data_IF_092259680387
#
_entry.id   IF_092259680387
#
_cell.length_a   1.000
_cell.length_b   1.000
_cell.length_c   1.000
_cell.angle_alpha   90.00
_cell.angle_beta   90.00
_cell.angle_gamma   90.00
#
_symmetry.space_group_name_H-M   'P 1'
#
loop_
_entity.id
_entity.type
_entity.pdbx_description
1 polymer ?
#
# COMPACT_ATOMS: atom_id res chain seq x y z
N UNK A 1 3.14 3.63 -20.62
CA UNK A 1 3.79 4.56 -19.70
C UNK A 1 3.72 4.60 -18.68
N UNK A 2 4.64 4.63 -17.65
CA UNK A 2 4.43 4.59 -16.15
C UNK A 2 4.24 5.74 -15.85
N UNK A 3 3.28 6.05 -14.61
CA UNK A 3 2.70 7.79 -14.28
C UNK A 3 3.73 7.96 -12.94
N UNK A 4 3.64 9.27 -12.91
CA UNK A 4 4.40 9.68 -11.52
C UNK A 4 3.45 9.30 -10.59
N UNK A 5 2.28 9.05 -10.73
CA UNK A 5 1.02 8.89 -9.62
C UNK A 5 1.58 7.11 -9.13
N UNK A 6 2.38 6.55 -9.96
CA UNK A 6 1.90 5.08 -9.75
C UNK A 6 3.28 4.78 -8.85
N UNK A 7 4.26 5.97 -9.56
CA UNK A 7 5.66 6.00 -8.41
C UNK A 7 5.45 6.56 -6.87
N UNK A 8 5.09 7.78 -7.06
CA UNK A 8 4.80 7.87 -5.65
C UNK A 8 3.34 7.97 -5.16
N UNK A 9 3.18 6.71 -4.09
CA UNK A 9 1.97 6.91 -3.78
C UNK A 9 1.82 7.07 -2.59
N UNK A 10 1.35 8.43 -2.05
CA UNK A 10 1.09 8.64 -0.26
C UNK A 10 0.31 6.93 0.08
N UNK A 11 1.06 6.28 1.14
CA UNK A 11 -0.16 5.55 1.97
C UNK A 11 0.70 4.91 2.89
N UNK A 12 -0.02 3.99 4.09
CA UNK A 12 -0.04 3.95 5.14
C UNK A 12 1.43 2.32 5.48
N UNK A 13 2.08 2.48 6.52
CA UNK A 13 2.85 1.15 6.43
C UNK A 13 4.05 0.84 5.88
N UNK A 14 4.96 0.26 6.29
CA UNK A 14 6.66 -0.16 6.05
C UNK A 14 6.61 -0.79 4.90
N UNK A 15 5.78 -1.19 4.40
CA UNK A 15 5.60 -1.90 3.00
C UNK A 15 4.58 -2.25 2.13
N UNK A 16 4.39 -1.17 0.88
CA UNK A 16 3.45 -1.30 0.18
C UNK A 16 2.59 -2.40 -0.43
N UNK A 17 3.42 -3.50 -0.91
CA UNK A 17 2.71 -4.74 -1.41
C UNK A 17 2.36 -5.22 -0.16
N UNK A 18 2.73 -5.37 0.80
CA UNK A 18 1.91 -6.55 2.38
C UNK A 18 0.82 -5.69 3.07
N UNK A 19 0.57 -4.23 2.62
CA UNK A 19 -0.23 -3.48 3.82
C UNK A 19 -1.04 -2.85 2.17
N UNK A 20 -0.37 -1.90 1.45
CA UNK A 20 -1.24 -1.66 0.28
C UNK A 20 -2.51 -2.62 -0.17
N UNK A 21 -1.33 -3.33 -1.07
CA UNK A 21 -2.15 -4.49 -2.24
C UNK A 21 -3.77 -5.49 -1.37
N UNK A 22 -3.14 -5.77 -0.37
CA UNK A 22 -4.27 -7.07 0.12
C UNK A 22 -5.37 -5.95 0.74
N UNK A 23 -4.69 -4.85 1.28
CA UNK A 23 -6.26 -3.96 1.45
C UNK A 23 -6.99 -3.60 0.49
N UNK A 24 -6.59 -2.99 -0.57
CA UNK A 24 -7.35 -3.24 -1.90
C UNK A 24 -8.12 -4.04 -2.24
N UNK A 25 -6.95 -4.88 -2.16
CA UNK A 25 -8.11 -6.62 -2.48
C UNK A 25 -9.03 -6.90 -1.48
N UNK A 26 -8.95 -6.65 -0.33
CA UNK A 26 -10.34 -6.86 0.84
C UNK A 26 -11.08 -5.99 0.41
N UNK A 27 -11.58 -4.78 -0.10
CA UNK A 27 -12.29 -3.59 -0.52
C UNK A 27 -12.73 -4.04 -1.75
N UNK A 28 -12.00 -3.91 -2.90
CA UNK A 28 -12.55 -5.16 -3.71
C UNK A 28 -13.21 -5.97 -4.06
N UNK A 29 -13.00 -7.02 -3.00
CA UNK A 29 -14.10 -8.16 -3.03
C UNK A 29 -15.07 -7.44 -2.13
N UNK A 30 -15.19 -7.10 -1.19
CA UNK A 30 -16.62 -6.48 -0.62
C UNK A 30 -17.37 -5.51 -1.87
N UNK A 31 -17.02 -4.71 -2.87
CA UNK A 31 -17.73 -4.06 -3.50
C UNK A 31 -17.81 -5.11 -4.43
N UNK A 32 -17.71 -6.12 -4.88
CA UNK A 32 -17.31 -7.24 -6.05
C UNK A 32 -19.20 -7.80 -5.48
N UNK A 33 -19.24 -8.23 -4.06
CA UNK A 33 -20.49 -9.02 -3.72
C UNK A 33 -21.73 -7.66 -3.34
N UNK A 34 -21.32 -6.97 -3.35
CA UNK A 34 -22.30 -5.41 -3.16
C UNK A 34 -23.06 -5.72 -4.47
N UNK A 35 -22.04 -5.48 -5.64
CA UNK A 35 -22.52 -5.26 -7.31
C UNK A 35 -23.17 -6.80 -7.55
N UNK A 36 -22.92 -8.05 -7.11
CA UNK A 36 -23.80 -9.15 -7.04
C UNK A 36 -24.81 -9.14 -6.59
N UNK A 37 -25.45 -8.35 -5.36
CA UNK A 37 -26.17 -8.46 -4.75
C UNK A 37 -26.46 -9.14 -3.91
N UNK A 38 -24.96 -10.46 -2.83
CA UNK A 38 -25.05 -11.15 -2.31
C UNK A 38 -24.25 -10.81 -0.64
N UNK A 39 -24.23 -9.55 -0.67
CA UNK A 39 -23.53 -9.20 0.70
C UNK A 39 -24.49 -9.35 1.92
N UNK A 40 -25.90 -9.21 1.91
CA UNK A 40 -26.65 -9.63 2.75
C UNK A 40 -26.52 -11.15 3.22
N UNK A 41 -26.69 -12.16 2.16
CA UNK A 41 -26.78 -13.74 2.55
C UNK A 41 -25.09 -13.85 2.95
N UNK A 42 -24.09 -12.80 3.12
CA UNK A 42 -22.61 -13.87 3.76
C UNK A 42 -23.05 -13.95 5.05
N UNK A 43 -22.62 -15.27 5.68
CA UNK A 43 -22.74 -15.51 6.60
C UNK A 43 -20.75 -15.83 7.79
N UNK A 44 -19.97 -15.71 6.36
CA UNK A 44 -18.49 -15.92 6.98
C UNK A 44 -17.94 -15.63 6.13
N UNK A 45 -16.59 -15.31 5.76
CA UNK A 45 -15.75 -14.73 5.06
C UNK A 45 -14.21 -15.44 5.77
N UNK A 46 -13.45 -16.24 4.49
CA UNK A 46 -12.31 -16.70 4.96
C UNK A 46 -11.44 -16.27 3.82
N UNK A 47 -10.04 -15.84 4.39
CA UNK A 47 -8.83 -15.27 3.95
C UNK A 47 -7.63 -16.00 3.78
N UNK A 48 -7.10 -16.65 2.80
CA UNK A 48 -6.38 -17.92 2.51
C UNK A 48 -5.09 -16.88 2.18
N UNK A 49 -3.94 -16.16 2.86
CA UNK A 49 -2.92 -16.23 2.61
C UNK A 49 -1.84 -16.96 2.03
N UNK A 50 -0.98 -16.74 0.51
CA UNK A 50 -0.24 -17.90 0.06
C UNK A 50 1.36 -17.17 0.01
N UNK A 51 2.23 -17.78 0.00
CA UNK A 51 3.53 -17.55 -0.38
C UNK A 51 4.21 -16.14 0.85
N UNK A 52 5.37 -15.76 -0.36
CA UNK A 52 5.91 -14.59 0.67
C UNK A 52 5.24 -13.67 1.34
N UNK A 53 4.18 -13.28 0.83
CA UNK A 53 2.51 -12.30 1.66
C UNK A 53 2.27 -12.92 3.02
N UNK A 54 2.22 -14.60 2.62
CA UNK A 54 2.27 -15.48 4.39
C UNK A 54 3.01 -15.04 5.32
N UNK A 55 4.79 -15.54 4.77
CA UNK A 55 5.61 -15.98 5.15
C UNK A 55 6.42 -14.58 6.35
N UNK A 56 5.80 -12.94 5.36
CA UNK A 56 6.20 -12.05 6.23
C UNK A 56 4.98 -11.49 6.76
N UNK A 57 3.55 -12.03 6.49
CA UNK A 57 2.24 -11.12 7.42
C UNK A 57 1.88 -11.09 8.45
N UNK A 58 1.88 -11.76 9.53
CA UNK A 58 2.20 -11.35 10.91
C UNK A 58 3.57 -10.50 10.91
N UNK A 59 4.43 -10.21 10.07
CA UNK A 59 5.18 -8.89 10.94
C UNK A 59 4.80 -7.85 10.34
N UNK A 60 4.43 -7.92 8.92
CA UNK A 60 4.26 -6.63 8.04
C UNK A 60 2.04 -6.11 8.22
N UNK A 61 2.02 -6.20 9.29
CA UNK A 61 0.17 -5.71 9.61
C UNK A 61 -0.63 -6.10 7.85
N UNK A 62 -0.21 -7.69 7.53
CA UNK A 62 -1.14 -7.93 6.48
C UNK A 62 -2.45 -8.27 6.67
N UNK A 63 -2.66 -9.05 7.86
CA UNK A 63 -3.92 -9.42 8.11
C UNK A 63 -5.10 -8.35 8.84
N UNK A 64 -4.10 -7.26 9.08
CA UNK A 64 -5.05 -6.27 9.41
C UNK A 64 -5.36 -5.42 8.43
N UNK A 65 -4.29 -5.25 6.85
CA UNK A 65 -4.98 -4.67 6.31
C UNK A 65 -5.91 -5.21 5.44
N UNK A 66 -5.75 -6.44 5.18
CA UNK A 66 -6.98 -7.46 4.95
C UNK A 66 -7.98 -6.78 5.44
N UNK A 67 -8.71 -6.98 6.79
CA UNK A 67 -9.48 -6.95 7.78
C UNK A 67 -10.07 -5.60 7.54
N UNK A 68 -9.22 -4.54 7.51
CA UNK A 68 -9.75 -3.16 7.04
C UNK A 68 -9.84 -3.07 5.66
N UNK A 69 -9.48 -3.46 4.81
CA UNK A 69 -10.33 -4.02 3.47
C UNK A 69 -11.72 -3.85 3.58
N UNK A 70 -11.75 -5.36 3.94
CA UNK A 70 -12.83 -6.06 3.88
C UNK A 70 -14.01 -5.33 4.77
N UNK A 71 -13.49 -4.11 5.94
CA UNK A 71 -14.58 -3.47 6.42
C UNK A 71 -14.78 -1.96 5.46
N UNK A 72 -14.25 -2.24 4.74
CA UNK A 72 -14.58 -1.14 3.19
C UNK A 72 -13.65 0.24 3.62
N UNK A 73 -12.75 0.42 3.98
CA UNK A 73 -11.63 0.98 4.14
C UNK A 73 -10.40 1.09 2.62
N UNK A 74 -10.30 2.15 2.78
CA UNK A 74 -9.12 2.37 1.48
C UNK A 74 -7.61 3.14 1.81
N UNK A 75 -6.51 2.46 1.72
CA UNK A 75 -5.30 2.93 2.01
C UNK A 75 -4.92 4.33 2.37
N UNK A 76 -5.62 5.21 1.72
CA UNK A 76 -5.66 6.23 1.97
C UNK A 76 -6.73 7.21 2.28
N UNK A 77 -7.79 7.05 2.93
CA UNK A 77 -8.79 7.16 3.35
C UNK A 77 -8.91 6.28 4.89
N UNK A 78 -8.09 5.43 5.81
CA UNK A 78 -8.46 4.71 6.45
C UNK A 78 -7.54 5.46 7.98
N UNK A 79 -8.31 5.87 8.76
CA UNK A 79 -8.22 6.19 10.00
C UNK A 79 -7.34 5.00 10.81
N UNK A 80 -6.16 5.58 10.66
CA UNK A 80 -4.75 5.31 11.60
C UNK A 80 -5.10 4.66 12.59
N UNK A 81 -5.03 5.41 13.65
CA UNK A 81 -5.47 5.68 14.81
C UNK A 81 -6.40 4.54 15.81
N UNK A 82 -7.82 4.80 14.85
CA UNK A 82 -8.94 3.59 15.37
C UNK A 82 -8.43 1.97 14.94
N UNK A 83 -7.50 1.98 13.87
CA UNK A 83 -7.23 0.48 13.72
C UNK A 83 -6.66 -0.36 14.70
N UNK A 84 -6.13 0.06 15.70
CA UNK A 84 -5.56 -0.99 16.79
C UNK A 84 -6.86 -1.56 17.95
N UNK A 85 -7.45 -0.35 17.83
CA UNK A 85 -8.71 -0.85 18.50
C UNK A 85 -10.14 -1.87 18.19
N UNK A 86 -10.15 -1.20 16.73
CA UNK A 86 -11.20 -2.08 15.79
C UNK A 86 -10.57 -3.59 15.58
N UNK A 87 -9.20 -3.92 15.29
CA UNK A 87 -8.77 -5.42 15.28
C UNK A 87 -9.10 -6.33 16.70
N UNK A 88 -8.34 -5.34 17.74
CA UNK A 88 -8.48 -5.82 19.30
C UNK A 88 -10.13 -6.26 19.35
N UNK A 89 -11.24 -5.39 18.88
CA UNK A 89 -12.71 -5.55 18.53
C UNK A 89 -13.03 -7.41 17.96
N UNK A 90 -12.57 -7.16 16.87
CA UNK A 90 -12.63 -8.18 15.91
C UNK A 90 -12.16 -9.41 16.67
N UNK A 91 -10.92 -9.37 17.23
CA UNK A 91 -10.14 -10.73 17.79
C UNK A 91 -11.19 -10.96 18.66
N UNK A 92 -11.48 -10.09 19.81
CA UNK A 92 -12.30 -10.33 20.60
C UNK A 92 -13.67 -11.04 20.66
N UNK A 93 -14.59 -10.77 20.05
CA UNK A 93 -15.49 -11.05 19.81
C UNK A 93 -15.68 -12.22 18.49
N UNK A 94 -14.75 -12.26 17.21
CA UNK A 94 -14.64 -13.04 16.78
C UNK A 94 -16.00 -12.70 15.20
N UNK A 95 -16.02 -11.41 15.22
CA UNK A 95 -17.39 -10.77 14.04
C UNK A 95 -16.22 -9.28 13.62
N UNK A 96 -16.90 -9.86 12.24
CA UNK A 96 -16.54 -8.72 11.10
C UNK A 96 -17.73 -7.55 10.52
N UNK A 97 -17.39 -6.03 10.75
CA UNK A 97 -18.36 -5.58 9.87
C UNK A 97 -17.77 -5.40 8.89
N UNK A 98 -18.81 -5.57 7.20
CA UNK A 98 -18.10 -5.53 5.74
C UNK A 98 -18.76 -4.50 5.47
N UNK A 99 -17.88 -3.87 4.77
CA UNK A 99 -18.32 -2.77 3.72
C UNK A 99 -19.11 -1.80 4.46
N UNK A 100 -18.31 -1.06 5.39
CA UNK A 100 -18.43 0.03 6.37
C UNK A 100 -19.73 -0.28 7.34
N UNK A 101 -19.69 -1.27 7.57
CA UNK A 101 -20.69 -2.19 8.48
C UNK A 101 -22.24 -2.47 8.31
N UNK A 102 -22.14 -2.60 6.78
CA UNK A 102 -23.71 -3.08 6.11
C UNK A 102 -23.95 -4.57 6.17
N UNK A 103 -23.01 -5.52 7.17
CA UNK A 103 -22.94 -6.63 6.67
C UNK A 103 -22.57 -7.34 7.93
N UNK A 104 -22.87 -7.47 9.30
CA UNK A 104 -21.96 -8.59 9.95
C UNK A 104 -21.78 -9.61 9.66
N UNK A 105 -20.51 -10.20 9.98
CA UNK A 105 -20.26 -12.08 9.84
C UNK A 105 -19.05 -12.56 10.87
N UNK A 106 -19.27 -13.65 10.99
CA UNK A 106 -18.28 -14.40 11.71
C UNK A 106 -16.83 -14.64 11.24
N UNK A 107 -16.47 -13.88 11.81
CA UNK A 107 -15.16 -13.78 11.58
C UNK A 107 -13.74 -14.30 12.78
N UNK A 108 -13.88 -15.42 13.15
CA UNK A 108 -12.82 -15.95 13.70
C UNK A 108 -11.38 -16.11 13.48
N UNK A 109 -10.61 -14.86 13.89
CA UNK A 109 -9.49 -15.01 13.16
C UNK A 109 -8.37 -16.50 12.97
N UNK A 110 -8.36 -17.28 13.79
CA UNK A 110 -7.52 -18.26 13.83
C UNK A 110 -8.15 -18.96 12.92
N UNK A 111 -9.52 -19.40 12.28
CA UNK A 111 -9.95 -19.91 11.47
C UNK A 111 -10.42 -19.18 10.01
N UNK A 112 -10.42 -18.21 10.02
CA UNK A 112 -10.35 -16.97 8.83
C UNK A 112 -9.52 -16.56 8.05
N UNK A 113 -8.69 -16.51 8.85
CA UNK A 113 -7.26 -16.23 8.28
C UNK A 113 -6.30 -16.92 8.24
N UNK A 114 -5.49 -17.71 7.18
CA UNK A 114 -4.82 -18.79 7.14
C UNK A 114 -3.85 -18.74 6.51
N UNK A 115 -3.17 -18.78 6.87
CA UNK A 115 -1.73 -18.82 6.56
C UNK A 115 -1.07 -20.19 5.90
N UNK A 116 -0.80 -20.36 4.43
CA UNK A 116 0.00 -21.22 3.91
C UNK A 116 1.36 -20.85 3.64
N UNK A 117 2.38 -21.72 3.89
CA UNK A 117 3.49 -21.72 3.25
C UNK A 117 3.61 -21.90 1.53
N UNK A 118 2.84 -22.44 0.82
CA UNK A 118 2.69 -22.66 -0.22
C UNK A 118 2.10 -21.96 -1.52
N UNK A 119 3.17 -21.78 -2.52
CA UNK A 119 2.94 -20.14 -3.42
C UNK A 119 1.80 -21.05 -4.50
N UNK A 120 0.92 -19.87 -5.06
CA UNK A 120 -0.15 -20.10 -5.87
C UNK A 120 1.06 -20.00 -7.27
N UNK A 121 0.13 -20.76 -8.13
CA UNK A 121 1.07 -21.12 -9.07
C UNK A 121 1.22 -19.65 -10.16
N UNK A 122 0.61 -18.77 -10.45
CA UNK A 122 1.01 -17.37 -11.14
C UNK A 122 1.95 -16.25 -10.40
N UNK A 123 1.81 -16.49 -9.09
CA UNK A 123 2.54 -15.46 -8.09
C UNK A 123 2.75 -15.56 -7.18
N UNK A 124 4.25 -15.82 -6.62
CA UNK A 124 4.16 -15.59 -4.67
C UNK A 124 3.90 -14.69 -4.35
N UNK A 125 3.25 -13.80 -4.10
CA UNK A 125 2.23 -12.87 -3.38
C UNK A 125 0.71 -13.03 -3.75
N UNK A 126 -0.18 -14.32 -3.65
CA UNK A 126 -1.52 -14.45 -3.50
C UNK A 126 -2.35 -14.57 -2.35
N UNK A 127 -2.97 -14.39 -2.50
CA UNK A 127 -4.62 -14.17 -1.70
C UNK A 127 -5.70 -14.34 -2.18
N UNK A 128 -6.59 -15.27 -1.87
CA UNK A 128 -7.64 -15.79 -1.87
C UNK A 128 -8.92 -15.39 -1.03
N UNK A 129 -9.54 -14.84 -1.45
CA UNK A 129 -10.81 -14.39 -0.79
C UNK A 129 -11.84 -15.27 -0.56
N UNK A 130 -12.91 -15.41 0.37
CA UNK A 130 -13.96 -17.17 0.22
C UNK A 130 -15.29 -15.93 0.94
N UNK A 131 -16.57 -15.97 0.29
CA UNK A 131 -17.61 -15.68 1.27
C UNK A 131 -18.18 -16.84 1.19
N UNK A 132 -19.08 -17.04 2.17
CA UNK A 132 -20.16 -18.08 2.61
C UNK A 132 -21.10 -17.59 2.75
N UNK A 133 -22.59 -18.43 2.55
CA UNK A 133 -23.56 -17.99 3.48
C UNK A 133 -24.74 -19.49 3.78
N UNK A 134 -23.85 -19.41 5.11
CA UNK A 134 -23.83 -20.67 5.39
C UNK A 134 -22.55 -22.09 5.01
N UNK A 135 -23.10 -23.23 5.23
CA UNK A 135 -22.03 -24.17 4.52
C UNK A 135 -21.85 -24.00 2.83
N UNK A 136 -22.46 -22.98 2.17
CA UNK A 136 -22.64 -22.94 0.77
C UNK A 136 -21.34 -21.63 0.60
N UNK A 137 -20.57 -21.81 -0.53
CA UNK A 137 -19.58 -20.50 -1.15
C UNK A 137 -20.70 -19.84 -2.39
N UNK A 138 -21.11 -18.66 -1.57
CA UNK A 138 -21.28 -17.40 -2.51
C UNK A 138 -20.25 -17.06 -3.54
N UNK A 139 -18.98 -17.01 -3.12
CA UNK A 139 -17.92 -15.85 -3.94
C UNK A 139 -16.61 -16.45 -3.73
N UNK A 140 -15.75 -16.65 -4.41
CA UNK A 140 -14.45 -17.10 -4.13
C UNK A 140 -13.68 -16.08 -5.07
N UNK A 141 -12.51 -15.72 -5.15
CA UNK A 141 -11.80 -14.43 -5.76
C UNK A 141 -10.66 -14.49 -5.33
N UNK A 142 -9.54 -14.96 -6.11
CA UNK A 142 -7.74 -14.97 -5.93
C UNK A 142 -7.43 -13.47 -6.74
N UNK A 143 -6.43 -13.01 -6.01
CA UNK A 143 -5.82 -11.87 -5.81
C UNK A 143 -4.33 -11.82 -5.80
N UNK A 144 -3.63 -11.11 -6.74
CA UNK A 144 -2.02 -10.96 -6.97
C UNK A 144 -1.69 -9.78 -6.80
N UNK A 145 -0.61 -9.73 -5.27
CA UNK A 145 0.07 -8.81 -4.85
C UNK A 145 1.20 -8.21 -6.08
N UNK A 146 1.26 -8.12 -7.17
CA UNK A 146 2.29 -7.91 -8.37
C UNK A 146 3.78 -6.44 -7.99
N UNK A 147 3.22 -6.12 -6.43
CA UNK A 147 3.85 -4.84 -5.94
C UNK A 147 3.78 -3.59 -6.37
N UNK A 148 4.25 -2.50 -5.77
CA UNK A 148 3.68 -1.02 -6.22
C UNK A 148 2.59 -0.62 -5.33
N UNK A 149 1.94 -1.73 -4.57
CA UNK A 149 0.22 -1.62 -4.05
C UNK A 149 -0.68 -1.81 -5.37
N UNK A 150 -0.53 -2.87 -6.25
CA UNK A 150 -1.32 -2.78 -7.64
C UNK A 150 -1.70 -4.10 -7.34
N UNK A 151 -3.15 -4.83 -7.41
CA UNK A 151 -3.50 -5.33 -7.13
C UNK A 151 -3.76 -6.34 -8.50
N UNK A 152 -3.88 -7.51 -8.73
CA UNK A 152 -4.69 -8.56 -9.95
C UNK A 152 -5.05 -9.42 -9.72
N UNK A 153 -6.35 -9.42 -10.26
CA UNK A 153 -7.19 -10.58 -9.82
C UNK A 153 -6.59 -11.88 -11.39
N UNK A 154 -6.84 -13.33 -10.62
CA UNK A 154 -6.50 -13.90 -11.42
C UNK A 154 -6.56 -14.22 -12.94
N UNK A 155 -8.05 -13.69 -13.29
CA UNK A 155 -8.40 -13.44 -14.98
C UNK A 155 -7.84 -12.51 -15.30
N UNK A 156 -7.23 -11.46 -14.84
CA UNK A 156 -6.19 -10.65 -15.28
C UNK A 156 -5.16 -10.93 -15.34
N UNK A 157 -4.90 -12.04 -14.54
CA UNK A 157 -3.33 -11.86 -14.59
C UNK A 157 -2.12 -11.79 -15.88
N UNK A 158 -1.49 -11.15 -15.98
CA UNK A 158 -0.69 -11.28 -17.48
C UNK A 158 -1.74 -10.18 -18.37
N UNK A 159 -3.18 -9.89 -18.22
CA UNK A 159 -3.21 -9.04 -19.17
C UNK A 159 -3.11 -7.50 -18.96
N UNK A 160 -2.07 -6.46 -19.02
CA UNK A 160 -1.78 -5.21 -18.96
C UNK A 160 -2.40 -4.92 -20.09
N UNK A 161 -3.71 -4.19 -19.45
CA UNK A 161 -4.65 -2.97 -19.82
C UNK A 161 -3.38 -1.92 -20.02
N UNK A 162 -2.45 -1.87 -20.90
CA UNK A 162 -1.71 -1.29 -21.63
C UNK A 162 -2.55 -0.58 -23.08
N UNK A 163 -3.89 -0.04 -22.74
CA UNK A 163 -4.48 0.91 -23.81
C UNK A 163 -3.34 1.25 -23.67
N UNK A 164 -2.29 1.93 -25.17
CA UNK A 164 -1.51 2.92 -25.73
C UNK A 164 -2.06 3.92 -25.55
N UNK A 165 -1.54 4.90 -24.60
CA UNK A 165 -1.73 6.19 -24.24
C UNK A 165 -1.32 6.84 -24.84
N UNK A 166 -1.45 7.72 -25.86
CA UNK A 166 -1.13 8.34 -26.87
C UNK A 166 -0.38 10.08 -26.20
N UNK A 167 0.97 9.44 -25.47
CA UNK A 167 1.65 10.70 -25.06
C UNK A 167 2.81 11.40 -25.96
N UNK A 168 2.84 12.65 -25.73
CA UNK A 168 3.71 13.04 -26.46
C UNK A 168 5.07 13.12 -27.23
N UNK A 169 5.70 12.14 -26.26
CA UNK A 169 7.18 11.56 -25.94
C UNK A 169 7.15 9.99 -25.76
N UNK A 170 6.70 9.26 -26.57
CA UNK A 170 6.89 7.77 -26.28
C UNK A 170 7.89 7.39 -25.81
N UNK A 171 8.52 6.35 -25.39
CA UNK A 171 9.89 5.11 -24.77
C UNK A 171 9.92 4.22 -24.36
N UNK A 172 10.61 3.26 -24.63
CA UNK A 172 10.47 2.12 -24.27
C UNK A 172 12.09 2.09 -23.80
N UNK A 173 13.35 2.69 -24.30
CA UNK A 173 14.54 2.35 -23.90
C UNK A 173 15.10 4.11 -23.79
N UNK A 174 16.14 3.95 -22.53
CA UNK A 174 16.87 4.73 -22.46
C UNK A 174 17.24 6.19 -23.31
N UNK A 175 16.99 5.41 -25.30
CA UNK A 175 17.75 6.23 -26.07
C UNK A 175 16.78 6.70 -26.42
N UNK A 176 15.55 6.10 -26.68
CA UNK A 176 14.35 7.18 -26.98
C UNK A 176 14.38 8.40 -26.32
N UNK A 177 14.43 8.21 -24.67
CA UNK A 177 14.59 9.93 -23.84
C UNK A 177 15.43 10.72 -24.32
N UNK A 178 16.90 9.73 -24.77
CA UNK A 178 17.43 10.46 -25.12
C UNK A 178 17.94 11.72 -26.49
N UNK A 179 17.24 10.81 -27.62
CA UNK A 179 16.76 11.54 -28.71
C UNK A 179 15.70 12.26 -28.54
N UNK A 180 14.34 12.19 -27.75
CA UNK A 180 13.49 12.89 -27.25
C UNK A 180 13.98 14.61 -26.75
N UNK A 181 14.76 14.19 -26.07
CA UNK A 181 15.25 15.60 -25.07
C UNK A 181 16.07 16.21 -26.30
N UNK A 182 16.89 15.85 -26.78
CA UNK A 182 18.00 16.27 -28.01
C UNK A 182 17.22 16.42 -29.58
N UNK A 183 16.13 16.03 -29.51
CA UNK A 183 15.71 16.98 -30.87
C UNK A 183 14.16 18.16 -30.12
N UNK A 184 13.89 17.82 -28.90
CA UNK A 184 12.56 18.59 -28.47
C UNK A 184 13.38 20.04 -27.54
N UNK A 185 14.65 20.08 -27.24
CA UNK A 185 15.37 20.58 -26.45
C UNK A 185 15.09 21.09 -24.96
N UNK A 186 13.96 19.75 -24.89
CA UNK A 186 13.56 19.82 -23.13
C UNK A 186 14.78 18.95 -22.41
N UNK A 187 14.86 19.32 -21.20
CA UNK A 187 15.05 18.91 -20.10
C UNK A 187 14.63 16.72 -19.88
N UNK A 188 14.93 16.15 -19.05
CA UNK A 188 14.11 15.03 -19.15
C UNK A 188 12.90 15.08 -18.39
N UNK A 189 13.08 15.64 -17.52
CA UNK A 189 12.12 16.11 -16.47
C UNK A 189 11.07 17.18 -17.30
N UNK A 190 11.59 17.98 -17.77
CA UNK A 190 10.40 18.65 -18.75
C UNK A 190 9.93 17.88 -19.74
N UNK A 191 10.23 16.95 -20.60
CA UNK A 191 9.71 15.19 -21.36
C UNK A 191 8.95 14.62 -20.60
N UNK A 192 9.05 14.27 -19.24
CA UNK A 192 8.16 13.90 -18.55
C UNK A 192 6.72 14.45 -17.99
N UNK A 193 7.46 15.99 -17.56
CA UNK A 193 6.32 16.67 -17.36
C UNK A 193 5.19 16.86 -18.68
N UNK A 194 5.74 16.98 -20.20
CA UNK A 194 4.67 16.93 -21.33
C UNK A 194 3.90 15.56 -21.00
N UNK A 195 4.59 14.51 -20.93
CA UNK A 195 3.83 13.64 -20.78
C UNK A 195 2.65 13.30 -20.35
N UNK A 196 3.01 13.26 -18.67
CA UNK A 196 2.43 13.37 -17.57
C UNK A 196 0.86 14.68 -17.59
N UNK A 197 1.27 15.58 -18.34
CA UNK A 197 0.10 17.11 -18.88
C UNK A 197 -0.63 16.27 -19.84
N UNK A 198 -0.39 15.11 -20.49
CA UNK A 198 -1.42 14.52 -21.44
C UNK A 198 -1.96 13.09 -20.88
N UNK A 199 -1.53 12.96 -19.71
CA UNK A 199 -2.75 12.45 -18.77
C UNK A 199 -3.75 12.81 -17.78
N UNK A 200 -3.24 14.03 -16.89
CA UNK A 200 -3.49 14.46 -15.77
C UNK A 200 -3.52 16.69 -16.21
N UNK A 201 -4.53 17.10 -15.12
CA UNK A 201 -4.38 18.76 -15.68
C UNK A 201 -2.95 19.05 -14.70
N UNK A 202 -2.53 20.16 -14.88
CA UNK A 202 -1.59 20.68 -14.55
C UNK A 202 -1.77 20.87 -13.20
N UNK A 203 -3.17 21.54 -12.55
CA UNK A 203 -3.15 21.20 -11.36
C UNK A 203 -3.07 19.93 -10.11
N UNK A 204 -3.63 19.25 -11.02
CA UNK A 204 -3.42 17.79 -10.13
C UNK A 204 -2.18 17.07 -10.27
N UNK A 205 -1.19 17.71 -10.71
CA UNK A 205 0.03 17.14 -10.73
C UNK A 205 0.91 17.98 -9.57
N UNK A 206 0.38 19.23 -9.72
CA UNK A 206 0.88 20.29 -8.71
C UNK A 206 0.70 19.83 -6.90
N UNK A 207 -0.60 18.96 -7.23
CA UNK A 207 -1.04 19.05 -5.99
C UNK A 207 -0.64 17.83 -5.42
N UNK A 208 -0.45 16.86 -6.27
CA UNK A 208 -0.12 15.51 -6.16
C UNK A 208 1.57 15.92 -5.27
N UNK A 209 2.16 16.67 -6.45
CA UNK A 209 3.68 16.67 -5.94
C UNK A 209 3.76 17.27 -4.51
N UNK A 210 2.89 18.40 -4.40
CA UNK A 210 2.44 18.97 -3.29
C UNK A 210 2.31 17.75 -1.82
N UNK A 211 1.73 17.05 -2.17
CA UNK A 211 1.10 15.97 -0.93
C UNK A 211 2.46 15.04 -1.04
N UNK A 212 3.04 15.12 -1.60
CA UNK A 212 4.19 13.83 -1.54
C UNK A 212 5.36 14.60 -1.02
N UNK A 213 5.41 15.85 -1.65
CA UNK A 213 6.68 16.40 -0.52
C UNK A 213 6.13 16.88 0.99
N UNK A 214 4.80 16.96 1.03
CA UNK A 214 4.39 17.56 2.77
C UNK A 214 4.70 16.04 3.59
N UNK A 215 4.15 14.85 2.79
CA UNK A 215 4.20 13.95 3.64
C UNK A 215 5.87 13.70 3.94
N UNK A 216 6.66 13.55 2.93
CA UNK A 216 8.50 13.67 2.88
C UNK A 216 9.04 14.38 3.51
N UNK A 217 9.18 15.65 3.30
CA UNK A 217 9.33 16.94 4.69
C UNK A 217 9.29 16.57 5.95
N UNK A 218 7.70 15.61 6.09
CA UNK A 218 7.59 15.92 7.64
C UNK A 218 6.81 17.04 8.18
N UNK A 219 6.59 18.18 7.03
CA UNK A 219 5.05 19.10 7.06
C UNK A 219 3.82 18.68 7.03
N UNK A 220 3.79 17.63 6.97
CA UNK A 220 1.97 16.56 7.01
C UNK A 220 2.56 16.24 8.34
N UNK A 221 2.18 17.03 9.56
CA UNK A 221 1.63 16.47 11.00
C UNK A 221 0.21 15.96 10.63
N UNK A 222 0.81 14.21 10.72
CA UNK A 222 -0.88 13.78 10.83
C UNK A 222 -1.18 14.09 12.30
N UNK A 223 -2.86 14.02 12.21
CA UNK A 223 -2.95 14.59 13.23
C UNK A 223 -2.72 14.24 14.92
N UNK A 224 -2.73 15.13 15.91
CA UNK A 224 -1.82 14.30 17.02
C UNK A 224 -2.05 13.63 18.21
N UNK A 225 -2.93 12.08 16.93
CA UNK A 225 -2.89 10.81 17.77
C UNK A 225 -2.35 9.89 17.10
N UNK A 226 -1.05 9.96 16.42
CA UNK A 226 -0.40 8.89 15.79
C UNK A 226 0.03 8.82 17.15
N UNK A 227 0.06 7.38 17.25
CA UNK A 227 0.73 6.33 18.52
C UNK A 227 2.72 6.46 17.92
N UNK A 228 3.51 6.76 18.92
CA UNK A 228 4.77 6.29 19.17
C UNK A 228 4.94 5.23 19.09
N UNK A 229 5.35 4.35 17.75
CA UNK A 229 5.68 2.80 17.27
C UNK A 229 6.77 2.01 17.71
N UNK A 230 6.87 2.21 19.09
CA UNK A 230 8.20 2.13 19.68
C UNK A 230 8.69 0.45 19.00
N UNK A 231 9.23 0.47 17.97
CA UNK A 231 9.62 -0.61 16.90
C UNK A 231 10.10 -2.07 18.42
N UNK A 232 9.12 -2.59 18.86
CA UNK A 232 9.28 -4.00 20.04
C UNK A 232 9.74 -5.01 19.32
N UNK A 233 10.41 -5.47 17.98
CA UNK A 233 11.17 -6.44 17.67
C UNK A 233 12.60 -6.56 18.61
N UNK A 234 12.35 -7.99 19.14
CA UNK A 234 13.60 -8.60 20.18
C UNK A 234 15.05 -8.05 20.02
N UNK A 235 15.53 -7.20 21.17
CA UNK A 235 16.65 -6.84 21.47
C UNK A 235 17.98 -7.32 20.39
N UNK A 236 18.69 -6.81 19.60
CA UNK A 236 20.09 -6.36 20.02
C UNK A 236 20.82 -5.20 20.11
N UNK A 237 21.87 -5.07 21.06
CA UNK A 237 21.55 -3.87 21.95
C UNK A 237 22.77 -3.04 20.79
N UNK A 238 22.34 -1.78 20.65
CA UNK A 238 23.76 -0.80 20.23
C UNK A 238 23.06 0.08 20.93
N UNK A 239 23.76 1.08 21.64
CA UNK A 239 23.60 2.30 21.72
C UNK A 239 23.64 3.17 21.13
N UNK A 240 22.68 4.21 21.58
CA UNK A 240 22.96 5.32 20.80
C UNK A 240 23.68 6.34 22.11
N UNK A 241 24.86 6.65 21.96
CA UNK A 241 25.70 7.26 22.80
C UNK A 241 24.97 9.24 22.56
N UNK A 242 24.47 9.04 24.05
CA UNK A 242 24.22 10.68 24.26
C UNK A 242 25.18 11.39 24.26
N UNK A 243 25.47 12.23 23.15
CA UNK A 243 26.71 13.00 23.07
C UNK A 243 25.95 14.13 21.72
N UNK A 244 25.80 15.39 22.09
CA UNK A 244 25.07 16.08 21.22
C UNK A 244 24.29 17.20 21.35
N UNK A 245 23.86 17.29 22.67
CA UNK A 245 22.77 18.17 23.52
C UNK A 245 24.64 19.26 23.52
N UNK A 246 24.68 20.72 22.28
CA UNK A 246 25.52 21.58 22.08
C UNK A 246 26.41 21.58 20.82
N UNK A 247 25.63 22.10 20.14
CA UNK A 247 26.43 23.21 19.13
C UNK A 247 25.62 23.93 18.04
N UNK A 248 24.80 24.74 18.88
CA UNK A 248 24.68 26.20 18.05
C UNK A 248 25.31 27.14 18.06
N UNK A 249 26.12 26.86 16.96
CA UNK A 249 27.31 28.60 16.94
C UNK A 249 27.80 28.19 15.67
N UNK A 250 28.19 29.31 14.63
CA UNK A 250 28.42 29.24 13.30
C UNK A 250 29.45 28.73 13.08
N UNK A 251 29.60 27.96 11.74
CA UNK A 251 30.35 28.19 10.69
C UNK A 251 31.04 26.91 9.74
N UNK A 252 31.09 27.20 8.70
CA UNK A 252 31.18 26.12 7.90
C UNK A 252 30.81 24.93 7.43
N UNK A 253 30.61 25.06 6.38
CA UNK A 253 29.53 23.46 5.20
C UNK A 253 31.17 22.87 5.14
N UNK A 254 30.87 21.28 5.01
CA UNK A 254 30.02 21.01 3.65
C UNK A 254 28.92 19.60 3.90
N UNK A 255 28.27 20.52 3.22
CA UNK A 255 26.80 20.19 3.12
C UNK A 255 26.73 18.70 1.62
N UNK A 256 26.51 17.76 2.05
CA UNK A 256 26.04 17.01 0.93
C UNK A 256 25.83 15.27 1.80
N UNK A 257 26.79 15.12 2.57
CA UNK A 257 27.00 13.64 3.15
C UNK A 257 26.21 13.37 4.07
N UNK A 258 26.30 14.47 5.21
CA UNK A 258 25.03 14.74 6.14
C UNK A 258 23.44 14.65 6.26
N UNK A 259 23.07 14.98 5.17
CA UNK A 259 22.14 15.03 4.81
C UNK A 259 21.75 13.56 4.33
N UNK A 260 21.96 13.12 3.80
CA UNK A 260 21.88 11.84 3.15
C UNK A 260 21.22 10.65 4.17
N UNK A 261 22.12 11.10 5.18
CA UNK A 261 21.83 9.87 6.46
C UNK A 261 20.71 10.22 7.48
N UNK A 262 20.59 11.28 7.73
CA UNK A 262 19.44 12.20 8.58
C UNK A 262 18.07 11.19 7.68
N UNK A 263 17.82 11.91 6.35
CA UNK A 263 16.45 11.44 5.52
C UNK A 263 16.28 10.19 5.15
N UNK A 264 17.08 9.19 5.46
CA UNK A 264 17.20 7.46 4.81
C UNK A 264 16.91 7.29 6.35
N UNK A 265 17.87 7.36 7.21
CA UNK A 265 16.99 7.02 8.47
C UNK A 265 15.76 7.32 8.98
N UNK A 266 15.01 8.49 8.73
CA UNK A 266 13.71 8.43 9.39
C UNK A 266 12.25 7.82 8.34
N UNK A 267 12.81 7.94 6.94
CA UNK A 267 12.13 7.12 6.16
C UNK A 267 12.33 5.63 6.52
N UNK A 268 13.39 4.80 6.84
CA UNK A 268 13.56 3.79 6.77
C UNK A 268 14.27 2.97 7.79
N UNK A 269 13.45 2.88 8.86
CA UNK A 269 13.60 2.21 10.19
C UNK A 269 13.72 0.63 10.50
N UNK A 270 13.66 0.00 9.23
CA UNK A 270 13.64 -1.03 8.81
C UNK A 270 14.47 -2.11 8.40
N UNK A 271 15.62 -2.58 9.42
CA UNK A 271 16.80 -3.84 9.19
C UNK A 271 16.53 -3.84 9.96
#
# INVERSE_FOLDING_TARGET
MISVFDIFKIGIGPSSSHTVGPMKAGKQFTDDLIARGQLADVTTVIVDVYGSLSLTGKGHHTDIAIIMGLAGNMPDSVDIDAIPAFIQDVNTHGRLMLANGQQEVDFPVDRCMNFHADNLSLHENGMRITALGGDKVLYTQTYYSIGGGFIVDEQHFGQSNDAPVAVPYPYKNAADLQRHCSESGLSLSGLMMQNELALHSKEELEQHFSAVWDVMSGRYRAPASAPKGCCRASCASRAAPRRYAGCWSARTIPTAIRWRSLTGLTCSPSR
#
